data_IF_748400616157
#
_entry.id   IF_748400616157
#
_cell.length_a   1.000
_cell.length_b   1.000
_cell.length_c   1.000
_cell.angle_alpha   90.00
_cell.angle_beta   90.00
_cell.angle_gamma   90.00
#
_symmetry.space_group_name_H-M   'P 1'
#
loop_
_entity.id
_entity.type
_entity.pdbx_description
1 polymer ?
#
# COMPACT_ATOMS: atom_id res chain seq x y z
N UNK A 1 3.92 13.02 21.91
CA UNK A 1 3.86 11.35 22.02
C UNK A 1 2.77 10.58 22.65
N UNK A 2 1.83 11.35 23.44
CA UNK A 2 0.76 10.89 24.43
C UNK A 2 -0.07 9.75 24.21
N UNK A 3 -0.71 9.85 22.15
CA UNK A 3 -1.69 9.45 21.59
C UNK A 3 -0.90 8.26 20.88
N UNK A 4 0.39 7.61 20.93
CA UNK A 4 0.97 6.65 20.25
C UNK A 4 0.34 5.03 20.89
N UNK A 5 -0.35 5.02 19.33
CA UNK A 5 -0.84 3.49 19.48
C UNK A 5 -0.20 2.21 20.04
N UNK A 6 1.08 2.61 20.05
CA UNK A 6 2.06 1.17 20.60
C UNK A 6 2.01 1.60 22.07
N UNK A 7 1.06 2.02 22.52
CA UNK A 7 1.05 2.09 23.82
C UNK A 7 0.10 1.52 24.42
N UNK A 8 -0.97 0.71 23.70
CA UNK A 8 -1.62 -0.53 24.45
C UNK A 8 -1.23 -1.78 24.12
N UNK A 9 0.10 -1.60 23.48
CA UNK A 9 0.99 -2.85 22.68
C UNK A 9 2.04 -3.42 24.01
N UNK A 10 2.48 -4.55 23.66
CA UNK A 10 3.97 -4.75 24.81
C UNK A 10 4.52 -4.33 24.26
N UNK A 11 5.70 -3.12 24.97
CA UNK A 11 6.94 -2.49 24.78
C UNK A 11 8.02 -3.83 24.13
N UNK A 12 8.21 -4.54 24.33
CA UNK A 12 9.02 -5.66 23.50
C UNK A 12 9.07 -5.87 22.48
N UNK A 13 7.67 -6.02 21.47
CA UNK A 13 7.32 -5.75 19.98
C UNK A 13 8.12 -4.79 19.26
N UNK A 14 8.47 -3.86 19.97
CA UNK A 14 8.83 -2.81 19.11
C UNK A 14 11.03 -2.69 19.12
N UNK A 15 11.21 -3.76 19.79
CA UNK A 15 12.66 -3.69 20.38
C UNK A 15 13.22 -5.05 20.13
N UNK A 16 13.15 -5.52 18.88
CA UNK A 16 13.25 -6.94 18.14
C UNK A 16 14.84 -7.28 18.52
N UNK A 17 15.33 -8.50 18.74
CA UNK A 17 16.90 -8.76 19.14
C UNK A 17 17.62 -9.00 17.65
N UNK A 18 16.75 -9.20 16.59
CA UNK A 18 17.56 -9.15 15.31
C UNK A 18 16.37 -8.38 14.03
N UNK A 19 17.17 -8.34 13.07
CA UNK A 19 17.02 -8.10 12.05
C UNK A 19 16.17 -8.73 10.59
N UNK A 20 16.29 -10.52 10.94
CA UNK A 20 16.15 -11.40 9.84
C UNK A 20 15.98 -12.47 10.28
N UNK A 21 15.59 -13.41 9.52
CA UNK A 21 15.06 -14.79 9.65
C UNK A 21 13.35 -14.70 10.55
N UNK A 22 13.39 -15.39 11.52
CA UNK A 22 12.57 -15.19 12.36
C UNK A 22 11.80 -13.92 13.54
N UNK A 23 12.76 -12.74 12.88
CA UNK A 23 12.38 -11.59 13.86
C UNK A 23 11.86 -10.78 12.45
N UNK A 24 11.26 -11.34 11.35
CA UNK A 24 10.73 -10.41 9.64
C UNK A 24 9.42 -10.44 10.38
N UNK A 25 8.65 -11.26 10.95
CA UNK A 25 7.46 -11.23 11.29
C UNK A 25 7.48 -10.34 12.43
N UNK A 26 8.16 -10.41 13.36
CA UNK A 26 7.76 -9.61 14.77
C UNK A 26 7.97 -7.80 14.27
N UNK A 27 9.03 -7.83 13.43
CA UNK A 27 9.41 -6.21 12.80
C UNK A 27 7.97 -5.61 12.02
N UNK A 28 7.93 -6.71 11.23
CA UNK A 28 5.96 -6.55 10.09
C UNK A 28 5.25 -6.35 11.07
N UNK A 29 5.09 -6.99 12.22
CA UNK A 29 3.86 -6.64 13.43
C UNK A 29 4.25 -5.37 14.09
N UNK A 30 5.01 -5.00 14.15
CA UNK A 30 5.06 -3.27 14.87
C UNK A 30 5.09 -2.22 13.87
N UNK A 31 5.78 -3.07 12.76
CA UNK A 31 5.54 -1.66 11.48
C UNK A 31 3.84 -1.58 11.20
N UNK A 32 3.16 -2.58 11.19
CA UNK A 32 2.09 -2.37 10.68
C UNK A 32 1.02 -1.38 12.27
N UNK A 33 1.07 -1.61 13.17
CA UNK A 33 1.17 -0.95 14.07
C UNK A 33 1.17 0.60 14.09
N UNK A 34 2.80 0.77 14.09
CA UNK A 34 3.20 2.45 13.49
C UNK A 34 2.38 3.12 12.19
N UNK A 35 1.97 1.97 10.87
CA UNK A 35 1.05 3.01 9.85
C UNK A 35 -0.28 3.23 10.22
N UNK A 36 -0.60 2.96 11.60
CA UNK A 36 -1.82 3.14 11.88
C UNK A 36 -1.91 4.53 13.11
N UNK A 37 -0.92 4.67 13.23
CA UNK A 37 -0.62 5.87 14.64
C UNK A 37 -0.84 7.02 14.05
N UNK A 38 -1.42 7.49 14.75
CA UNK A 38 -1.74 8.96 14.18
C UNK A 38 -0.93 9.86 14.65
N UNK A 39 0.22 9.73 15.88
CA UNK A 39 1.65 10.36 16.05
C UNK A 39 3.06 10.06 14.86
N UNK A 40 2.37 8.93 13.76
CA UNK A 40 3.48 8.44 13.17
C UNK A 40 4.57 9.31 12.37
N UNK A 41 4.61 10.67 11.99
CA UNK A 41 5.29 11.33 11.35
C UNK A 41 5.97 11.86 12.61
N UNK A 42 5.43 12.58 13.79
CA UNK A 42 6.30 13.42 14.61
C UNK A 42 7.48 12.38 15.35
N UNK A 43 6.24 11.03 15.52
CA UNK A 43 7.33 10.24 16.27
C UNK A 43 8.62 9.96 15.47
N UNK A 44 8.59 9.51 13.80
CA UNK A 44 9.28 9.62 13.20
C UNK A 44 10.74 11.03 12.98
N UNK A 45 10.34 11.64 12.80
CA UNK A 45 11.27 13.43 12.88
C UNK A 45 12.29 13.25 14.51
N UNK A 46 11.37 12.70 15.61
CA UNK A 46 11.92 12.78 16.61
C UNK A 46 13.04 11.76 16.82
N UNK A 47 12.83 10.69 16.83
CA UNK A 47 13.52 9.70 16.20
C UNK A 47 15.40 9.42 15.53
N UNK A 48 14.62 10.12 13.84
CA UNK A 48 15.84 10.45 13.46
C UNK A 48 16.28 11.75 14.10
N UNK A 49 16.12 12.85 14.81
CA UNK A 49 16.59 14.18 15.09
C UNK A 49 17.56 13.11 16.55
N UNK A 50 16.90 12.97 17.79
CA UNK A 50 17.62 12.51 18.44
C UNK A 50 18.53 11.10 18.13
N UNK A 51 18.97 10.32 16.95
CA UNK A 51 18.91 9.15 16.22
C UNK A 51 19.11 8.00 17.39
N UNK A 52 17.73 7.83 17.69
CA UNK A 52 17.43 6.63 18.30
C UNK A 52 18.22 5.15 18.18
N UNK A 53 19.16 4.63 18.97
CA UNK A 53 19.81 3.90 18.87
C UNK A 53 19.07 2.94 18.24
N UNK A 54 18.19 2.04 19.18
CA UNK A 54 17.88 0.65 19.10
C UNK A 54 15.48 0.72 18.35
N UNK A 55 15.29 -0.01 18.22
CA UNK A 55 14.34 -0.63 18.12
C UNK A 55 13.56 0.38 16.94
N UNK A 56 11.97 0.04 16.62
CA UNK A 56 11.46 0.70 15.87
C UNK A 56 10.39 1.44 16.18
N UNK A 57 10.61 2.82 15.41
CA UNK A 57 10.09 4.25 15.67
C UNK A 57 9.61 4.90 14.67
N UNK A 58 8.43 4.92 14.68
CA UNK A 58 7.68 6.03 13.19
C UNK A 58 7.79 5.13 12.26
N UNK A 59 7.23 3.80 12.29
CA UNK A 59 7.56 2.36 11.23
C UNK A 59 8.61 2.34 10.96
N UNK A 60 10.00 2.74 11.63
CA UNK A 60 10.98 2.92 10.98
C UNK A 60 12.12 1.35 11.55
N UNK A 61 12.83 0.61 11.54
CA UNK A 61 13.57 -0.14 11.90
C UNK A 61 15.27 1.02 12.19
N UNK A 62 16.17 0.36 12.97
CA UNK A 62 17.13 1.19 13.28
C UNK A 62 18.28 1.36 11.97
N UNK A 63 17.92 0.20 11.30
CA UNK A 63 18.76 0.35 9.79
C UNK A 63 18.33 0.85 9.32
N UNK A 64 17.00 1.18 8.79
CA UNK A 64 16.27 2.12 7.55
C UNK A 64 16.60 3.49 8.14
N UNK A 65 16.27 4.01 9.46
CA UNK A 65 17.21 5.33 10.04
C UNK A 65 18.10 5.69 9.93
N UNK A 66 19.28 4.82 10.38
CA UNK A 66 20.80 4.72 9.66
C UNK A 66 21.06 5.41 7.86
N UNK A 67 20.21 4.00 7.51
CA UNK A 67 20.09 4.43 6.00
C UNK A 67 19.83 5.80 5.24
N UNK A 68 18.84 6.13 6.22
CA UNK A 68 18.23 8.15 5.78
C UNK A 68 19.26 9.04 6.50
N UNK A 69 20.18 8.76 7.45
CA UNK A 69 21.57 9.35 7.61
C UNK A 69 22.34 9.51 6.86
N UNK A 70 22.57 8.13 6.50
CA UNK A 70 23.66 8.04 5.52
C UNK A 70 22.91 8.81 3.83
N UNK A 71 22.26 8.75 3.47
CA UNK A 71 21.52 9.61 2.66
C UNK A 71 21.62 11.16 2.59
N UNK A 72 21.21 11.40 3.88
CA UNK A 72 20.91 13.15 4.21
C UNK A 72 22.63 13.56 4.36
N UNK A 73 23.32 12.70 4.23
CA UNK A 73 25.03 13.00 4.65
C UNK A 73 25.30 12.74 3.21
N UNK A 74 25.04 12.40 2.44
CA UNK A 74 25.98 12.13 0.67
C UNK A 74 25.11 12.77 -0.03
N UNK A 75 23.77 13.42 0.78
CA UNK A 75 23.02 14.69 -0.53
C UNK A 75 22.46 15.93 0.29
N UNK A 76 23.45 16.86 0.91
CA UNK A 76 22.95 17.61 1.85
C UNK A 76 21.83 18.58 1.48
N UNK A 77 21.21 18.59 0.03
CA UNK A 77 20.35 19.30 -0.48
C UNK A 77 19.07 18.49 -0.88
N UNK A 78 18.87 17.28 -0.04
CA UNK A 78 17.41 16.49 -0.69
C UNK A 78 17.15 17.08 0.82
N UNK A 79 15.77 16.91 0.57
CA UNK A 79 14.59 16.83 1.59
C UNK A 79 14.71 16.09 2.47
N UNK A 80 14.48 16.20 3.88
CA UNK A 80 14.23 14.42 4.69
C UNK A 80 13.26 13.79 4.40
N UNK A 81 12.22 14.47 4.31
CA UNK A 81 10.70 13.80 3.73
C UNK A 81 11.16 12.63 2.45
N UNK A 82 11.83 13.44 1.45
CA UNK A 82 12.40 12.34 0.19
C UNK A 82 13.41 11.23 0.84
N UNK A 83 14.69 11.90 1.48
CA UNK A 83 15.45 10.63 2.24
C UNK A 83 14.49 9.45 2.66
N UNK A 84 13.87 9.63 3.66
CA UNK A 84 12.98 8.75 4.38
C UNK A 84 12.43 7.79 3.28
N UNK A 85 11.69 8.54 2.32
CA UNK A 85 10.83 7.83 1.75
C UNK A 85 11.46 7.00 0.09
N UNK A 86 12.54 7.94 0.05
CA UNK A 86 13.46 6.79 -0.47
C UNK A 86 14.11 5.62 0.08
N UNK A 87 14.20 5.57 1.16
CA UNK A 87 14.56 4.20 2.32
C UNK A 87 13.37 3.25 2.46
N UNK A 88 12.44 3.88 2.90
CA UNK A 88 11.13 3.12 2.85
C UNK A 88 9.93 2.62 2.01
N UNK A 89 10.41 3.00 0.74
CA UNK A 89 9.64 2.96 -0.41
C UNK A 89 11.09 3.18 -1.63
N UNK A 90 12.05 2.61 -1.96
CA UNK A 90 13.06 2.62 -2.41
C UNK A 90 12.03 2.36 -4.14
N UNK A 91 12.55 3.44 -4.83
CA UNK A 91 12.10 3.58 -6.05
C UNK A 91 12.38 1.90 -6.90
N UNK A 92 11.19 0.78 -7.20
CA UNK A 92 11.00 -0.37 -7.67
C UNK A 92 11.11 -1.58 -6.14
N UNK A 93 10.94 -0.82 -5.22
CA UNK A 93 10.16 -1.51 -3.65
C UNK A 93 9.79 -0.33 -2.93
N UNK A 94 8.33 -0.23 -2.65
CA UNK A 94 7.27 0.08 -1.21
C UNK A 94 6.60 1.46 -2.10
N UNK A 95 6.49 2.51 -3.11
CA UNK A 95 5.36 3.37 -3.01
C UNK A 95 4.29 2.36 -2.98
N UNK A 96 3.33 3.52 -2.44
CA UNK A 96 1.74 2.65 -2.21
C UNK A 96 1.64 2.53 -3.32
N UNK A 97 0.82 1.36 -3.82
CA UNK A 97 0.74 0.85 -5.19
C UNK A 97 -0.66 1.91 -5.65
N UNK A 98 -1.27 2.46 -4.70
CA UNK A 98 -2.72 3.51 -4.98
C UNK A 98 -1.65 4.23 -6.03
N UNK A 99 -0.29 5.31 -5.77
CA UNK A 99 0.16 5.93 -6.14
C UNK A 99 0.66 5.88 -7.51
N UNK A 100 1.74 4.44 -7.42
CA UNK A 100 2.31 4.15 -8.30
C UNK A 100 1.05 3.86 -9.54
N UNK A 101 -0.25 3.14 -8.84
CA UNK A 101 -1.08 3.17 -10.01
C UNK A 101 -1.40 4.29 -11.03
N UNK A 102 -1.83 5.42 -10.02
CA UNK A 102 -2.55 6.67 -10.51
C UNK A 102 -1.26 7.53 -11.13
N UNK A 103 -0.15 7.08 -11.14
CA UNK A 103 0.95 7.50 -12.28
C UNK A 103 0.63 7.06 -13.86
N UNK A 104 0.50 5.85 -13.78
CA UNK A 104 0.59 5.05 -14.75
C UNK A 104 -0.82 5.02 -15.66
N UNK A 105 -2.13 6.04 -14.65
CA UNK A 105 -3.34 6.30 -15.40
C UNK A 105 -3.98 7.34 -15.70
N UNK A 106 -4.71 7.27 -16.45
CA UNK A 106 -5.41 8.47 -17.04
C UNK A 106 -7.34 8.19 -16.68
N UNK A 107 -7.67 8.81 -16.23
CA UNK A 107 -9.21 9.14 -15.69
C UNK A 107 -10.16 10.39 -16.96
N UNK A 108 -10.55 9.63 -18.13
CA UNK A 108 -11.24 10.43 -18.90
C UNK A 108 -12.54 10.79 -18.56
N UNK A 109 -13.36 11.71 -18.98
CA UNK A 109 -14.69 12.64 -18.78
C UNK A 109 -15.15 11.99 -18.29
N UNK A 110 -15.95 10.26 -19.02
CA UNK A 110 -16.71 9.67 -18.70
C UNK A 110 -16.61 8.63 -17.26
N UNK A 111 -15.28 9.23 -16.34
CA UNK A 111 -15.01 8.57 -15.58
C UNK A 111 -14.13 7.05 -15.73
N UNK A 112 -13.88 6.80 -17.06
CA UNK A 112 -13.25 5.67 -17.22
C UNK A 112 -11.49 5.59 -17.09
N UNK A 113 -11.27 4.80 -16.35
CA UNK A 113 -9.44 4.53 -16.11
C UNK A 113 -9.23 3.58 -17.05
N UNK A 114 -7.88 4.26 -18.26
CA UNK A 114 -6.91 3.94 -18.62
C UNK A 114 -5.80 3.67 -18.30
N UNK A 115 -4.90 2.91 -18.70
CA UNK A 115 -3.63 2.62 -18.66
C UNK A 115 -2.76 3.08 -19.28
N UNK A 116 -1.81 3.93 -19.25
CA UNK A 116 -0.63 4.38 -20.22
C UNK A 116 0.45 3.89 -20.99
N UNK A 117 0.98 2.70 -20.00
CA UNK A 117 2.24 2.20 -20.90
C UNK A 117 1.91 0.98 -21.64
N UNK A 118 2.93 0.68 -21.81
CA UNK A 118 3.15 -0.48 -23.03
C UNK A 118 3.33 -1.66 -22.58
N UNK A 119 4.18 -1.80 -21.09
CA UNK A 119 3.84 -2.68 -20.08
C UNK A 119 2.88 -2.80 -19.15
N UNK A 120 1.96 -3.74 -18.86
CA UNK A 120 1.10 -4.07 -18.20
C UNK A 120 0.97 -5.13 -16.88
N UNK A 121 2.25 -5.01 -16.22
CA UNK A 121 2.66 -5.81 -15.13
C UNK A 121 3.59 -4.90 -14.46
N UNK A 122 3.35 -5.33 -12.78
CA UNK A 122 3.33 -4.91 -11.30
C UNK A 122 3.55 -5.70 -10.51
N UNK A 123 4.88 -5.75 -9.75
CA UNK A 123 5.25 -6.04 -8.83
C UNK A 123 4.56 -5.95 -7.60
N UNK A 124 3.64 -6.62 -6.72
CA UNK A 124 2.69 -6.16 -5.18
C UNK A 124 2.47 -7.80 -5.03
N UNK A 125 2.59 -7.57 -3.46
CA UNK A 125 2.13 -8.25 -2.46
C UNK A 125 3.27 -9.68 -2.83
N UNK A 126 3.85 -9.62 -3.50
CA UNK A 126 5.04 -10.32 -4.02
C UNK A 126 4.69 -11.37 -5.02
N UNK A 127 3.55 -10.60 -5.95
CA UNK A 127 2.79 -11.44 -7.04
C UNK A 127 3.43 -10.06 -8.35
N UNK A 128 3.71 -10.89 -9.44
CA UNK A 128 3.42 -10.06 -10.65
C UNK A 128 1.78 -9.61 -11.23
N UNK A 129 1.06 -8.59 -11.18
CA UNK A 129 -0.33 -8.01 -11.38
C UNK A 129 -0.23 -7.35 -12.33
N UNK A 130 -1.41 -7.45 -12.87
CA UNK A 130 -2.01 -6.86 -13.95
C UNK A 130 -2.86 -5.28 -13.65
N UNK A 131 -2.87 -4.23 -14.67
CA UNK A 131 -3.17 -2.80 -13.73
C UNK A 131 -5.03 -3.77 -13.54
N UNK A 132 -5.43 -4.14 -13.99
CA UNK A 132 -7.25 -4.72 -13.61
C UNK A 132 -7.24 -5.38 -12.01
N UNK A 133 -5.87 -6.21 -11.62
CA UNK A 133 -6.21 -6.82 -10.49
C UNK A 133 -5.61 -6.02 -9.10
N UNK A 134 -4.30 -4.65 -9.93
CA UNK A 134 -4.27 -3.36 -8.74
C UNK A 134 -5.40 -3.13 -8.32
N UNK A 135 -5.92 -2.47 -9.65
CA UNK A 135 -7.54 -1.93 -9.62
C UNK A 135 -8.59 -2.29 -8.80
N UNK A 136 -8.60 -3.34 -8.53
CA UNK A 136 -9.20 -4.59 -7.79
C UNK A 136 -8.98 -4.76 -6.06
N UNK A 137 -7.64 -4.88 -6.06
CA UNK A 137 -7.15 -4.54 -4.67
C UNK A 137 -7.47 -3.73 -3.95
N UNK A 138 -6.82 -2.48 -4.45
CA UNK A 138 -7.42 -1.19 -3.97
C UNK A 138 -8.62 -0.47 -4.05
N UNK A 139 -10.01 -0.87 -4.71
CA UNK A 139 -11.09 -0.68 -4.64
C UNK A 139 -11.90 -1.90 -3.31
N UNK A 140 -11.71 -3.08 -3.84
CA UNK A 140 -12.47 -4.04 -3.18
C UNK A 140 -11.58 -4.65 -1.82
N UNK A 141 -10.28 -4.54 -1.37
CA UNK A 141 -9.46 -4.84 -0.54
C UNK A 141 -9.48 -6.45 -0.25
N UNK A 142 -9.44 -6.80 -1.45
CA UNK A 142 -9.64 -8.59 -1.40
C UNK A 142 -9.01 -9.17 -2.37
N UNK A 143 -8.42 -10.02 -2.24
CA UNK A 143 -8.43 -11.15 -3.65
C UNK A 143 -9.60 -11.16 -4.43
N UNK A 144 -8.97 -11.60 -5.95
CA UNK A 144 -10.27 -11.69 -6.96
C UNK A 144 -10.61 -12.72 -6.79
N UNK A 145 -11.57 -13.53 -6.84
CA UNK A 145 -12.08 -14.89 -7.57
C UNK A 145 -11.68 -15.17 -8.87
N UNK A 146 -11.34 -15.77 -9.62
CA UNK A 146 -10.96 -16.42 -10.96
C UNK A 146 -10.96 -14.75 -11.74
N UNK A 147 -11.41 -15.10 -12.91
CA UNK A 147 -11.23 -13.46 -13.92
C UNK A 147 -11.88 -12.33 -13.66
N UNK A 148 -10.92 -11.61 -13.51
CA UNK A 148 -12.09 -10.33 -13.28
C UNK A 148 -12.00 -9.34 -14.89
N UNK A 149 -13.00 -9.00 -15.18
CA UNK A 149 -13.55 -8.43 -15.90
C UNK A 149 -14.27 -6.81 -15.78
N UNK A 150 -13.98 -6.16 -17.05
CA UNK A 150 -14.84 -4.54 -16.53
C UNK A 150 -16.39 -4.87 -17.64
N UNK A 151 -17.53 -4.58 -16.52
CA UNK A 151 -18.79 -4.58 -16.49
C UNK A 151 -19.14 -3.12 -17.48
N UNK A 152 -18.52 -2.18 -17.65
CA UNK A 152 -19.00 -1.09 -18.23
C UNK A 152 -19.03 -0.79 -19.79
N UNK A 153 -18.57 -2.21 -20.65
CA UNK A 153 -18.22 -2.35 -21.91
C UNK A 153 -17.33 -1.45 -22.76
N UNK A 154 -16.46 -1.03 -21.92
CA UNK A 154 -15.38 -0.14 -22.32
C UNK A 154 -14.33 -1.10 -22.34
N UNK A 155 -13.79 -0.96 -24.27
CA UNK A 155 -12.43 -2.22 -24.02
C UNK A 155 -11.44 -1.25 -23.38
N UNK A 156 -11.02 -2.31 -22.80
CA UNK A 156 -9.45 -1.67 -21.51
C UNK A 156 -9.95 -0.97 -20.31
N UNK A 157 -11.18 -0.93 -20.39
CA UNK A 157 -11.26 0.01 -18.47
C UNK A 157 -10.79 -0.79 -17.30
N UNK A 158 -10.30 -0.26 -16.89
CA UNK A 158 -9.87 -0.60 -15.42
C UNK A 158 -10.01 0.29 -14.45
N UNK A 159 -10.89 1.30 -14.57
CA UNK A 159 -11.53 1.69 -13.22
C UNK A 159 -12.37 0.16 -11.90
N UNK A 160 -11.64 0.37 -10.63
CA UNK A 160 -11.61 -0.50 -10.27
C UNK A 160 -13.17 -0.62 -9.67
N UNK A 161 -14.20 0.65 -9.70
CA UNK A 161 -16.07 -0.16 -9.26
C UNK A 161 -16.12 -0.32 -10.14
N UNK A 162 -15.75 -0.95 -12.08
CA UNK A 162 -16.32 -1.58 -12.88
C UNK A 162 -15.85 -2.82 -13.18
N UNK A 163 -14.92 -3.54 -12.56
CA UNK A 163 -14.64 -4.36 -11.94
C UNK A 163 -15.53 -5.90 -11.82
N UNK A 164 -15.40 -6.89 -11.85
CA UNK A 164 -16.51 -7.95 -11.00
C UNK A 164 -15.61 -9.15 -11.47
N UNK A 165 -15.76 -9.92 -10.72
CA UNK A 165 -14.49 -11.31 -10.41
C UNK A 165 -15.25 -12.28 -10.63
N UNK A 166 -15.10 -13.53 -10.85
CA UNK A 166 -16.12 -14.84 -11.42
C UNK A 166 -17.36 -14.86 -10.41
N UNK A 167 -17.12 -14.58 -9.38
CA UNK A 167 -18.17 -15.14 -8.04
C UNK A 167 -19.40 -13.39 -8.08
N UNK A 168 -19.06 -12.26 -8.12
CA UNK A 168 -20.27 -11.33 -8.58
C UNK A 168 -20.73 -11.35 -9.98
N UNK A 169 -19.81 -11.87 -11.09
CA UNK A 169 -20.70 -12.45 -12.39
C UNK A 169 -21.74 -13.03 -12.08
N UNK A 170 -21.54 -14.40 -11.41
CA UNK A 170 -22.25 -15.59 -11.37
C UNK A 170 -23.93 -15.17 -10.55
N UNK A 171 -23.24 -14.71 -9.48
CA UNK A 171 -24.21 -13.71 -8.85
C UNK A 171 -25.44 -12.79 -9.57
N UNK A 172 -24.66 -11.88 -10.22
CA UNK A 172 -25.27 -11.05 -11.32
C UNK A 172 -26.61 -11.97 -12.17
N UNK A 173 -26.13 -12.97 -12.79
CA UNK A 173 -26.92 -13.76 -13.06
C UNK A 173 -28.05 -15.04 -12.45
N UNK A 174 -27.95 -14.84 -11.06
CA UNK A 174 -28.78 -16.18 -10.69
C UNK A 174 -29.94 -14.78 -9.81
N UNK A 175 -30.23 -13.67 -9.94
CA UNK A 175 -30.85 -12.41 -9.04
C UNK A 175 -32.18 -12.45 -10.07
N UNK A 176 -33.32 -13.86 -10.24
CA UNK A 176 -34.22 -12.74 -11.21
C UNK A 176 -34.99 -11.20 -10.71
N UNK A 177 -35.20 -10.79 -12.09
CA UNK A 177 -35.82 -9.69 -11.46
C UNK A 177 -37.08 -9.24 -10.97
N UNK A 178 -37.41 -8.33 -9.86
CA UNK A 178 -38.89 -8.49 -9.29
C UNK A 178 -39.72 -8.69 -10.14
N UNK A 179 -40.54 -9.94 -9.92
CA UNK A 179 -41.54 -10.11 -11.41
C UNK A 179 -42.60 -8.65 -11.02
N UNK A 180 -43.02 -7.86 -11.61
CA UNK A 180 -44.15 -7.30 -11.83
C UNK A 180 -45.19 -7.67 -11.41
N UNK A 181 -45.61 -7.17 -9.96
CA UNK A 181 -47.09 -7.82 -9.34
C UNK A 181 -47.82 -6.65 -10.79
N UNK A 182 -48.55 -7.45 -11.58
CA UNK A 182 -49.76 -6.74 -12.34
C UNK A 182 -50.57 -7.12 -11.79
N UNK A 183 -51.48 -5.68 -11.19
CA UNK A 183 -53.16 -5.41 -10.46
C UNK A 183 -53.93 -6.31 -11.35
#
# INVERSE_FOLDING_TARGET
>A
MADGACRTEEPSQFFPDGSTGGWIPVIDHAKAICNTCPVLTTCREWALDTRQPYGIWGGMTEQERRRVHNRLANNRDMPREQAVDAVLYPRGKGRPVAELFAERTEIDADGHTRWLLQHSSFAYNNRNRTPRQIAWLLTHHREPEGRITATCGIKGCITGTHLADETMRRATFETPAPEQVAA
#
